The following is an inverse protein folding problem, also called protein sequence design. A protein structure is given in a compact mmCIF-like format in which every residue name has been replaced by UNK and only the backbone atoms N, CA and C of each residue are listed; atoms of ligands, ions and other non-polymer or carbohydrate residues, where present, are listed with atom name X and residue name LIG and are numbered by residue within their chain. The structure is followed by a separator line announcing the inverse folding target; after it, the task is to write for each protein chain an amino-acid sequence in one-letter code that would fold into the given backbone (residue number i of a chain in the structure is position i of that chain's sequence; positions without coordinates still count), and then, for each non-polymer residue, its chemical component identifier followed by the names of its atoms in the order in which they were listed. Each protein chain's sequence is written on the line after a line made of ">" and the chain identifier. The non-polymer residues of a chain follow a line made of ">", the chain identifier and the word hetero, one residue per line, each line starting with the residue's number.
data_IF_219791502278
#
_entry.id   IF_219791502278
#
_cell.length_a   1.000
_cell.length_b   1.000
_cell.length_c   1.000
_cell.angle_alpha   90.00
_cell.angle_beta   90.00
_cell.angle_gamma   90.00
#
_symmetry.space_group_name_H-M   'P 1'
#
loop_
_entity.id
_entity.type
_entity.pdbx_description
1 polymer ?
#
# COMPACT_ATOMS: atom_id res chain seq x y z
N UNK A 1 8.42 8.88 -1.72
CA UNK A 1 9.84 8.22 -1.83
C UNK A 1 10.97 9.05 -2.30
N UNK A 2 12.27 8.71 -1.59
CA UNK A 2 13.80 9.28 -2.08
C UNK A 2 14.29 8.42 -3.58
N UNK A 3 14.81 9.14 -3.67
CA UNK A 3 15.45 8.77 -5.02
C UNK A 3 16.41 7.38 -4.85
N UNK A 4 16.80 7.30 -3.86
CA UNK A 4 17.72 6.18 -3.39
C UNK A 4 16.57 4.89 -2.93
N UNK A 5 15.73 5.15 -2.66
CA UNK A 5 14.08 4.31 -2.16
C UNK A 5 13.85 4.13 -3.16
N UNK A 6 13.51 4.58 -4.45
CA UNK A 6 13.32 4.04 -5.68
C UNK A 6 13.85 3.19 -6.65
N UNK A 7 15.14 3.62 -6.74
CA UNK A 7 16.60 2.76 -7.00
C UNK A 7 16.84 1.66 -6.41
N UNK A 8 16.15 1.60 -4.84
CA UNK A 8 15.93 0.21 -4.12
C UNK A 8 15.01 -0.61 -4.95
N UNK A 9 13.96 -0.23 -4.69
CA UNK A 9 12.81 -1.08 -5.46
C UNK A 9 12.74 -1.61 -6.57
N UNK A 10 13.22 -1.04 -7.83
CA UNK A 10 13.47 -1.04 -9.21
C UNK A 10 14.59 -2.58 -9.32
N UNK A 11 15.45 -1.92 -8.47
CA UNK A 11 16.76 -3.03 -8.25
C UNK A 11 15.78 -4.72 -8.13
N UNK A 12 15.32 -4.62 -7.02
CA UNK A 12 14.98 -5.82 -6.25
C UNK A 12 13.63 -6.32 -7.10
N UNK A 13 12.42 -5.51 -7.60
CA UNK A 13 11.64 -5.63 -8.40
C UNK A 13 12.31 -7.07 -9.95
N UNK A 14 13.40 -6.01 -10.22
CA UNK A 14 13.90 -6.42 -11.52
C UNK A 14 14.69 -8.07 -11.55
N UNK A 15 14.79 -8.72 -10.04
CA UNK A 15 15.35 -9.59 -9.17
C UNK A 15 14.92 -10.67 -8.77
N UNK A 16 13.49 -10.17 -8.62
CA UNK A 16 12.35 -10.95 -7.80
C UNK A 16 11.24 -11.50 -8.60
N UNK A 17 11.14 -12.98 -8.11
CA UNK A 17 10.15 -13.51 -8.57
C UNK A 17 8.85 -13.29 -8.20
N UNK A 18 7.74 -14.10 -8.17
CA UNK A 18 6.08 -13.30 -8.27
C UNK A 18 5.79 -13.49 -6.99
N UNK A 19 6.13 -14.28 -5.70
CA UNK A 19 6.33 -14.14 -4.26
C UNK A 19 7.06 -13.03 -3.54
N UNK A 20 8.07 -12.93 -4.32
CA UNK A 20 9.10 -11.46 -4.44
C UNK A 20 8.44 -10.03 -4.53
N UNK A 21 7.79 -10.15 -5.40
CA UNK A 21 7.05 -9.14 -6.07
C UNK A 21 6.22 -8.89 -5.13
N UNK A 22 5.37 -9.66 -4.60
CA UNK A 22 4.32 -9.24 -3.63
C UNK A 22 5.08 -8.83 -2.58
N UNK A 23 5.78 -9.33 -2.06
CA UNK A 23 6.10 -8.73 -0.68
C UNK A 23 7.18 -7.28 -1.01
N UNK A 24 7.53 -6.81 -1.90
CA UNK A 24 8.23 -5.24 -2.40
C UNK A 24 6.91 -4.33 -3.08
N UNK A 25 5.46 -4.86 -3.06
CA UNK A 25 4.63 -4.14 -3.48
C UNK A 25 4.19 -3.68 -2.11
N UNK A 26 4.14 -4.66 -1.11
CA UNK A 26 3.26 -4.47 -0.04
C UNK A 26 4.59 -2.93 0.64
N UNK A 27 5.89 -3.07 0.37
CA UNK A 27 6.76 -2.27 1.25
C UNK A 27 6.82 -1.21 0.12
N UNK A 28 6.33 -1.01 -1.20
CA UNK A 28 5.82 0.12 -1.55
C UNK A 28 4.74 1.19 -0.86
N UNK A 29 3.97 0.17 -1.01
CA UNK A 29 2.72 1.06 -0.14
C UNK A 29 2.79 1.59 1.11
N UNK A 30 3.74 0.40 2.52
CA UNK A 30 3.97 1.48 3.07
C UNK A 30 4.84 2.32 3.26
N UNK A 31 5.91 2.83 2.21
CA UNK A 31 6.86 3.90 1.73
C UNK A 31 5.68 4.85 1.19
N UNK A 32 4.76 4.37 0.80
CA UNK A 32 3.64 5.93 0.15
C UNK A 32 3.04 6.32 1.46
N UNK A 33 2.47 5.50 2.05
CA UNK A 33 2.25 5.84 3.57
C UNK A 33 3.20 6.62 4.56
N UNK A 34 3.82 6.51 4.40
CA UNK A 34 5.05 6.90 5.30
C UNK A 34 5.32 8.47 4.57
N UNK A 35 5.38 8.70 3.27
CA UNK A 35 5.11 9.54 2.39
C UNK A 35 3.73 10.42 2.83
N UNK A 36 2.64 10.10 2.55
CA UNK A 36 1.22 10.57 3.25
C UNK A 36 1.51 11.08 4.75
N UNK A 37 1.96 10.54 5.86
CA UNK A 37 2.26 10.89 6.85
C UNK A 37 2.91 12.12 7.46
N UNK A 38 4.31 12.12 6.68
CA UNK A 38 4.83 13.33 6.89
C UNK A 38 4.41 14.47 6.02
N UNK A 39 3.94 14.33 4.80
CA UNK A 39 2.94 15.52 4.08
C UNK A 39 1.86 15.88 5.31
N UNK A 40 1.33 15.09 5.66
CA UNK A 40 0.37 15.51 6.66
C UNK A 40 0.91 16.29 7.94
N UNK A 41 1.91 15.93 8.49
CA UNK A 41 2.58 16.96 9.59
C UNK A 41 3.44 18.10 9.02
N UNK A 42 3.18 18.71 8.07
CA UNK A 42 4.10 19.06 7.32
C UNK A 42 2.83 20.62 6.72
N UNK A 43 1.62 20.08 6.47
CA UNK A 43 0.71 20.40 5.84
C UNK A 43 0.45 20.49 4.57
N UNK A 44 1.11 19.71 3.63
CA UNK A 44 1.35 19.52 2.64
C UNK A 44 0.38 18.73 1.61
N UNK A 45 -0.89 19.29 1.51
CA UNK A 45 -2.21 18.52 1.39
C UNK A 45 -1.68 17.93 -0.04
N UNK A 46 -1.34 18.71 -1.19
CA UNK A 46 -1.05 18.14 -2.58
C UNK A 46 -0.21 16.69 -2.79
N UNK A 47 0.72 16.53 -2.06
CA UNK A 47 1.32 15.75 -1.31
C UNK A 47 1.14 15.17 -0.55
N UNK A 48 0.44 14.87 0.31
CA UNK A 48 -0.78 13.93 1.05
C UNK A 48 -1.57 13.31 0.24
N UNK A 49 -2.16 14.10 -0.84
CA UNK A 49 -3.17 13.21 -1.82
C UNK A 49 -2.58 12.78 -2.84
N UNK A 50 -1.30 12.77 -3.22
CA UNK A 50 -0.31 12.43 -4.25
C UNK A 50 0.02 10.60 -3.98
N UNK A 51 0.21 11.22 -2.27
CA UNK A 51 0.96 9.46 -1.70
C UNK A 51 -0.53 8.35 -1.40
N UNK A 52 -1.23 8.90 -1.20
CA UNK A 52 -2.63 8.11 -0.97
C UNK A 52 -2.45 7.33 -1.93
N UNK A 53 -3.12 8.15 -3.26
CA UNK A 53 -3.71 7.70 -4.18
C UNK A 53 -2.25 6.53 -5.43
N UNK A 54 -1.10 6.71 -5.11
CA UNK A 54 -0.12 6.03 -5.42
C UNK A 54 -0.22 4.90 -4.57
N UNK A 55 -0.46 4.58 -3.05
CA UNK A 55 -0.52 3.91 -2.26
C UNK A 55 -2.03 2.92 -2.82
N UNK A 56 -3.13 3.64 -3.03
CA UNK A 56 -4.42 3.02 -3.76
C UNK A 56 -3.85 2.27 -4.82
N UNK A 57 -3.22 2.75 -6.09
CA UNK A 57 -2.54 1.97 -6.97
C UNK A 57 -2.41 1.03 -6.95
N UNK A 58 -1.15 0.96 -5.71
CA UNK A 58 -0.68 -0.47 -5.54
C UNK A 58 -1.24 -1.22 -5.14
N UNK A 59 -2.56 -1.40 -3.69
CA UNK A 59 -3.29 -1.84 -3.67
C UNK A 59 -3.99 -2.49 -5.13
N UNK A 60 -4.34 -2.31 -5.90
CA UNK A 60 -5.17 -2.14 -7.30
C UNK A 60 -4.71 -3.13 -7.64
N UNK A 61 -2.86 -3.24 -7.70
CA UNK A 61 -2.06 -4.25 -8.86
C UNK A 61 -2.11 -5.32 -7.58
N UNK A 62 -2.04 -5.28 -6.43
CA UNK A 62 -2.10 -6.78 -5.51
C UNK A 62 -3.87 -7.11 -5.82
N UNK A 63 -4.72 -6.29 -5.90
CA UNK A 63 -6.02 -7.19 -6.57
C UNK A 63 -5.69 -7.55 -7.64
N UNK A 64 -5.14 -7.14 -8.91
CA UNK A 64 -5.32 -8.06 -9.93
C UNK A 64 -4.60 -9.10 -10.22
N UNK A 65 -3.31 -9.43 -9.02
CA UNK A 65 -2.96 -10.67 -8.81
C UNK A 65 -3.73 -11.89 -7.82
N UNK A 66 -5.12 -11.50 -7.69
CA UNK A 66 -5.79 -12.36 -6.89
C UNK A 66 -6.12 -13.73 -8.28
N UNK A 67 -6.05 -14.97 -7.41
CA UNK A 67 -6.75 -16.14 -8.33
C UNK A 67 -8.31 -16.39 -7.83
N UNK A 68 -8.83 -15.91 -8.00
CA UNK A 68 -10.44 -16.34 -6.90
C UNK A 68 -10.49 -17.65 -7.32
N UNK A 69 -10.02 -18.72 -8.02
CA UNK A 69 -10.05 -20.24 -7.87
C UNK A 69 -9.79 -20.47 -6.15
N UNK A 70 -9.16 -19.79 -5.85
CA UNK A 70 -9.08 -20.07 -3.89
C UNK A 70 -9.61 -18.84 -3.28
N UNK A 71 -10.75 -19.65 -2.33
CA UNK A 71 -11.61 -18.96 -1.11
C UNK A 71 -11.00 -17.81 -0.39
N UNK A 72 -9.67 -18.26 -0.38
CA UNK A 72 -8.99 -17.09 0.81
C UNK A 72 -8.91 -15.69 -0.62
N UNK A 73 -8.58 -15.55 -1.55
CA UNK A 73 -8.42 -14.44 -2.27
C UNK A 73 -9.79 -13.74 -2.35
N UNK A 74 -11.13 -13.94 -2.27
CA UNK A 74 -12.36 -13.42 -1.92
C UNK A 74 -12.36 -12.51 -0.24
N UNK A 75 -11.57 -13.39 0.39
CA UNK A 75 -11.08 -12.50 2.00
C UNK A 75 -10.32 -11.30 1.20
N UNK A 76 -8.75 -11.36 0.95
CA UNK A 76 -8.37 -10.75 0.47
C UNK A 76 -8.90 -9.93 -0.63
N UNK A 77 -9.42 -9.93 -1.28
CA UNK A 77 -9.89 -8.87 -1.71
C UNK A 77 -10.81 -8.02 -1.25
N UNK A 78 -11.56 -8.34 -0.10
CA UNK A 78 -12.46 -7.40 0.54
C UNK A 78 -11.52 -7.06 1.39
N UNK A 79 -10.61 -7.31 1.76
CA UNK A 79 -9.41 -6.48 2.53
C UNK A 79 -8.52 -4.77 2.03
N UNK A 80 -8.75 -5.64 0.54
CA UNK A 80 -8.09 -4.50 -0.28
C UNK A 80 -9.03 -3.58 -0.69
N UNK A 81 -9.74 -3.49 -0.60
CA UNK A 81 -11.09 -3.05 -0.84
C UNK A 81 -11.04 -1.94 -0.03
N UNK A 82 -11.35 -2.13 1.26
CA UNK A 82 -11.54 -1.66 2.81
C UNK A 82 -10.49 -0.58 2.70
N UNK A 83 -9.13 -1.67 2.57
CA UNK A 83 -7.85 -0.44 2.57
C UNK A 83 -8.14 0.97 1.51
N UNK A 84 -8.22 0.44 0.29
CA UNK A 84 -8.02 1.61 -0.77
C UNK A 84 -9.14 2.79 -0.24
N UNK A 85 -10.33 1.60 0.36
CA UNK A 85 -11.66 3.12 0.31
C UNK A 85 -11.35 3.82 2.31
N UNK A 86 -10.39 3.19 3.07
CA UNK A 86 -9.76 3.89 4.00
C UNK A 86 -9.27 5.04 3.23
N UNK A 87 -7.83 4.67 2.72
CA UNK A 87 -7.22 5.84 2.14
C UNK A 87 -7.94 7.04 1.33
N UNK A 88 -9.06 6.31 0.64
CA UNK A 88 -9.84 7.52 0.16
C UNK A 88 -10.50 8.30 1.14
N UNK A 89 -11.34 8.03 2.23
CA UNK A 89 -11.71 8.54 3.37
C UNK A 89 -10.67 9.55 3.57
N UNK A 90 -9.56 9.26 4.18
CA UNK A 90 -8.67 9.73 4.41
C UNK A 90 -7.90 10.97 3.65
N UNK A 91 -8.03 10.79 2.47
CA UNK A 91 -7.63 11.71 1.29
C UNK A 91 -8.75 13.06 1.40
N UNK A 92 -10.11 12.84 1.56
CA UNK A 92 -11.10 13.75 2.00
C UNK A 92 -11.14 14.36 3.47
N UNK A 93 -10.91 13.66 4.06
CA UNK A 93 -11.40 13.57 6.09
C UNK A 93 -9.86 14.30 6.31
N UNK A 94 -8.56 14.23 5.35
CA UNK A 94 -7.62 14.77 6.29
C UNK A 94 -7.00 13.94 7.47
N UNK A 95 -7.74 12.45 7.41
CA UNK A 95 -7.43 11.78 8.63
C UNK A 95 -6.12 10.91 8.73
N UNK A 96 -5.19 10.88 9.81
CA UNK A 96 -4.43 10.11 9.72
C UNK A 96 -5.57 8.91 10.26
N UNK A 97 -6.10 8.82 10.97
CA UNK A 97 -6.72 7.80 11.57
C UNK A 97 -7.17 6.57 10.77
N UNK A 98 -7.63 7.14 9.27
CA UNK A 98 -8.04 6.52 8.48
C UNK A 98 -6.62 5.50 7.97
N UNK A 99 -5.54 6.62 7.86
CA UNK A 99 -4.58 5.61 7.35
C UNK A 99 -3.77 4.60 7.96
N UNK A 100 -3.73 4.67 9.62
CA UNK A 100 -3.51 3.90 10.38
C UNK A 100 -3.67 2.83 10.28
N UNK A 101 -5.44 2.71 10.13
CA UNK A 101 -6.71 1.32 9.99
C UNK A 101 -6.16 0.64 8.43
N UNK A 102 -5.82 1.44 7.78
CA UNK A 102 -5.26 0.53 6.34
C UNK A 102 -3.91 0.16 6.35
N UNK A 103 -3.00 0.85 7.19
CA UNK A 103 -2.10 0.10 7.61
C UNK A 103 -1.77 -0.67 8.31
N UNK A 104 -2.09 -0.83 9.24
CA UNK A 104 -2.99 -1.69 10.32
C UNK A 104 -3.09 -3.53 9.88
N UNK A 105 -3.90 -3.45 8.84
CA UNK A 105 -4.58 -4.58 8.05
C UNK A 105 -3.45 -4.94 6.91
N UNK A 106 -2.87 -3.97 6.56
CA UNK A 106 -2.23 -4.30 5.41
C UNK A 106 -0.23 -4.73 6.09
N UNK A 107 -0.44 -4.39 7.15
CA UNK A 107 1.10 -5.05 7.75
C UNK A 107 0.32 -6.52 8.62
N UNK A 108 -0.42 -6.72 8.70
CA UNK A 108 -0.75 -8.13 9.32
C UNK A 108 -0.80 -9.07 8.42
N UNK A 109 -1.30 -8.76 6.75
CA UNK A 109 -1.08 -9.50 5.57
C UNK A 109 0.19 -9.54 5.52
N UNK A 110 1.10 -8.53 5.77
CA UNK A 110 2.42 -9.12 4.96
C UNK A 110 3.52 -9.39 6.04
N UNK A 111 3.00 -9.64 7.24
CA UNK A 111 3.45 -10.23 8.12
C UNK A 111 3.28 -12.07 7.83
N UNK A 112 2.38 -12.43 7.23
CA UNK A 112 2.46 -13.80 6.74
C UNK A 112 2.93 -13.76 5.42
N UNK A 113 2.84 -13.22 4.52
CA UNK A 113 3.72 -13.39 3.06
C UNK A 113 5.42 -13.63 3.83
N UNK A 114 5.83 -12.74 5.07
CA UNK A 114 7.14 -12.65 5.15
C UNK A 114 7.64 -14.15 6.12
N UNK A 115 6.93 -15.00 6.24
CA UNK A 115 8.02 -16.10 7.38
C UNK A 115 8.31 -16.78 6.29
#
# INVERSE_FOLDING_TARGET
>A
MEKEQILDFTRRISQSNRSGLTVINYEIIFAYLDDAKKAYQEEKWEEFKVALRKAQNSIGELMQTLDFSYDISRNLYRIYVFCKDSLAAAMYKRSLTEIENAEKMLRKLYQSFCK
#
